data_IF_348914695290
#
_entry.id   IF_348914695290
#
_cell.length_a   1.000
_cell.length_b   1.000
_cell.length_c   1.000
_cell.angle_alpha   90.00
_cell.angle_beta   90.00
_cell.angle_gamma   90.00
#
_symmetry.space_group_name_H-M   'P 1'
#
loop_
_entity.id
_entity.type
_entity.pdbx_description
1 polymer ?
#
# COMPACT_ATOMS: atom_id res chain seq x y z
N UNK A 1 22.55 -80.40 33.56
CA UNK A 1 24.34 -80.32 33.87
C UNK A 1 24.13 -78.78 34.10
N UNK A 2 24.39 -78.46 35.60
CA UNK A 2 24.99 -77.26 35.96
C UNK A 2 24.90 -75.73 35.04
N UNK A 3 25.19 -74.68 35.57
CA UNK A 3 24.84 -73.60 36.57
C UNK A 3 24.40 -72.56 36.42
N UNK A 4 23.77 -72.05 37.52
CA UNK A 4 23.18 -70.69 37.60
C UNK A 4 24.96 -69.61 38.37
N UNK A 5 24.98 -68.69 37.56
CA UNK A 5 25.81 -67.90 38.95
C UNK A 5 26.19 -66.36 37.62
N UNK A 6 25.46 -65.40 38.24
CA UNK A 6 25.02 -64.17 39.40
C UNK A 6 25.68 -62.83 39.07
N UNK A 7 25.01 -61.71 39.65
CA UNK A 7 25.01 -60.31 40.00
C UNK A 7 25.28 -59.33 38.07
N UNK A 8 24.62 -58.10 38.74
CA UNK A 8 24.74 -57.22 38.14
C UNK A 8 26.27 -55.94 37.70
N UNK A 9 26.53 -54.80 37.61
CA UNK A 9 25.21 -53.57 37.79
C UNK A 9 25.72 -52.58 36.12
N UNK A 10 24.47 -51.80 35.87
CA UNK A 10 24.43 -50.25 35.49
C UNK A 10 25.57 -49.92 34.45
N UNK A 11 25.15 -49.79 33.19
CA UNK A 11 25.75 -48.39 32.35
C UNK A 11 24.81 -47.70 31.80
N UNK A 12 23.97 -46.57 32.32
CA UNK A 12 23.60 -45.46 32.29
C UNK A 12 24.20 -45.01 30.39
N UNK A 13 23.28 -45.66 29.30
CA UNK A 13 23.36 -44.61 27.76
C UNK A 13 22.37 -43.21 27.75
N UNK A 14 22.73 -42.23 28.37
CA UNK A 14 22.49 -41.09 27.97
C UNK A 14 22.41 -40.91 26.33
N UNK A 15 21.22 -41.22 26.10
CA UNK A 15 20.97 -40.98 24.35
C UNK A 15 20.22 -39.26 24.62
N UNK A 16 21.43 -38.35 24.13
CA UNK A 16 21.08 -36.95 23.70
C UNK A 16 20.29 -37.07 22.72
N UNK A 17 18.79 -36.78 22.69
CA UNK A 17 17.87 -36.60 20.60
C UNK A 17 18.01 -34.70 20.68
N UNK A 18 18.78 -35.14 19.68
CA UNK A 18 18.76 -33.44 19.40
C UNK A 18 17.70 -32.98 19.01
N UNK A 19 17.61 -31.88 19.97
CA UNK A 19 16.34 -30.60 19.52
C UNK A 19 16.73 -29.82 18.01
N UNK A 20 15.95 -30.20 16.71
CA UNK A 20 15.84 -30.18 15.41
C UNK A 20 14.97 -28.71 15.84
N UNK A 21 15.81 -27.62 15.44
CA UNK A 21 15.65 -26.78 15.34
C UNK A 21 15.28 -25.91 14.11
N UNK A 22 13.78 -26.52 13.54
CA UNK A 22 13.92 -25.91 12.09
C UNK A 22 13.83 -24.27 12.15
N UNK A 23 14.78 -23.36 11.95
CA UNK A 23 14.25 -21.71 11.47
C UNK A 23 13.63 -21.84 10.01
N UNK A 24 12.35 -21.45 10.83
CA UNK A 24 11.81 -20.85 9.53
C UNK A 24 12.15 -19.44 9.49
N UNK A 25 13.07 -19.65 8.31
CA UNK A 25 13.69 -18.49 7.35
C UNK A 25 12.18 -17.91 6.98
N UNK A 26 11.60 -16.96 7.91
CA UNK A 26 10.34 -16.10 7.33
C UNK A 26 10.37 -15.68 5.99
N UNK A 27 9.87 -15.65 5.38
CA UNK A 27 9.78 -14.93 3.48
C UNK A 27 9.54 -13.67 3.46
N UNK A 28 10.02 -13.24 4.52
CA UNK A 28 10.56 -11.37 4.01
C UNK A 28 10.49 -10.99 2.66
N UNK A 29 8.95 -11.02 1.91
CA UNK A 29 9.55 -10.40 0.52
C UNK A 29 10.30 -9.50 0.46
N UNK A 30 11.46 -9.32 -0.34
CA UNK A 30 12.44 -8.60 -0.56
C UNK A 30 12.10 -7.57 -1.78
N UNK A 31 11.65 -6.61 -2.00
CA UNK A 31 11.99 -6.00 -2.95
C UNK A 31 13.50 -5.70 -3.55
N UNK A 32 13.62 -6.02 -4.91
CA UNK A 32 14.88 -5.36 -4.99
C UNK A 32 15.26 -4.35 -5.86
N UNK A 33 14.47 -3.53 -5.72
CA UNK A 33 14.01 -2.20 -6.81
C UNK A 33 14.10 -1.32 -5.51
N UNK A 34 14.62 -0.14 -5.66
CA UNK A 34 14.43 1.32 -5.00
C UNK A 34 13.68 2.06 -5.63
N UNK A 35 12.82 2.78 -4.82
CA UNK A 35 11.67 3.85 -4.44
C UNK A 35 11.89 5.03 -4.87
N UNK A 36 12.32 5.64 -6.22
CA UNK A 36 12.68 6.86 -5.49
C UNK A 36 11.89 8.20 -4.83
N UNK A 37 12.36 9.41 -4.33
CA UNK A 37 11.43 10.32 -3.91
C UNK A 37 10.85 10.69 -4.60
N UNK A 38 10.67 10.81 -5.88
CA UNK A 38 9.75 11.93 -6.86
C UNK A 38 9.08 10.73 -7.96
N UNK A 39 8.16 11.08 -8.06
CA UNK A 39 7.67 10.31 -8.92
C UNK A 39 6.62 10.62 -9.95
N UNK A 40 6.55 10.69 -11.31
CA UNK A 40 5.84 11.65 -12.28
C UNK A 40 5.69 12.71 -11.61
N UNK A 41 6.72 13.78 -11.55
CA UNK A 41 6.94 15.29 -10.77
C UNK A 41 6.36 15.41 -9.63
N UNK A 42 5.94 14.20 -8.56
CA UNK A 42 5.56 14.46 -7.47
C UNK A 42 6.74 14.16 -6.39
N UNK A 43 6.70 14.61 -5.22
CA UNK A 43 7.54 13.92 -4.25
C UNK A 43 6.58 13.04 -3.74
N UNK A 44 7.21 11.97 -2.96
CA UNK A 44 6.85 11.26 -2.32
C UNK A 44 7.62 10.49 -0.87
N UNK A 45 7.00 10.20 -0.57
CA UNK A 45 7.96 9.25 0.95
C UNK A 45 8.10 7.45 0.14
N UNK A 46 9.39 7.16 0.17
CA UNK A 46 9.34 5.75 -0.32
C UNK A 46 8.52 4.70 0.47
N UNK A 47 8.98 5.49 1.97
CA UNK A 47 8.47 4.16 2.62
C UNK A 47 7.33 4.09 3.26
N UNK A 48 6.86 4.91 2.80
CA UNK A 48 5.19 5.05 2.72
C UNK A 48 4.20 4.32 1.24
N UNK A 49 4.98 4.27 0.74
CA UNK A 49 4.52 3.59 -1.09
C UNK A 49 5.03 2.01 -0.97
N UNK A 50 6.14 1.82 -0.81
CA UNK A 50 6.58 0.58 -0.35
C UNK A 50 5.90 -0.74 -0.13
N UNK A 51 4.77 -0.26 0.69
CA UNK A 51 3.77 -1.76 1.66
C UNK A 51 2.71 -1.87 0.51
N UNK A 52 2.55 -0.56 -0.19
CA UNK A 52 1.51 -1.08 -1.43
C UNK A 52 1.78 -1.63 -2.67
N UNK A 53 3.13 -1.80 -2.44
CA UNK A 53 3.55 -2.42 -3.87
C UNK A 53 3.93 -3.89 -3.85
N UNK A 54 3.72 -4.51 -4.67
CA UNK A 54 4.20 -6.07 -4.87
C UNK A 54 5.71 -6.55 -4.89
N UNK A 55 6.22 -7.31 -4.75
CA UNK A 55 8.13 -7.64 -4.41
C UNK A 55 8.49 -7.95 -5.69
N UNK A 56 9.47 -7.60 -6.49
CA UNK A 56 9.78 -7.65 -7.85
C UNK A 56 11.11 -7.13 -7.53
N UNK A 57 11.67 -6.91 -8.84
CA UNK A 57 12.88 -6.37 -9.51
C UNK A 57 12.94 -5.24 -9.74
N UNK A 58 12.19 -4.76 -10.73
CA UNK A 58 12.00 -3.72 -11.74
C UNK A 58 11.04 -2.79 -10.82
N UNK A 59 11.44 -1.01 -11.22
CA UNK A 59 10.32 -0.34 -10.73
C UNK A 59 9.82 0.88 -11.63
N UNK A 60 9.10 1.21 -12.26
CA UNK A 60 8.91 1.79 -13.05
C UNK A 60 7.56 3.29 -12.74
N UNK A 61 7.79 4.28 -12.94
CA UNK A 61 6.27 5.38 -12.74
C UNK A 61 6.09 6.11 -14.20
N UNK A 62 4.92 5.80 -14.57
CA UNK A 62 4.66 6.57 -15.54
C UNK A 62 3.27 7.38 -15.34
N UNK A 63 4.08 8.56 -15.89
CA UNK A 63 2.33 9.81 -16.25
C UNK A 63 1.55 9.09 -17.61
N UNK A 64 0.42 8.95 -16.71
CA UNK A 64 -0.62 8.88 -18.14
C UNK A 64 -1.17 10.31 -18.52
N UNK A 65 -1.59 11.09 -17.61
CA UNK A 65 -2.67 12.39 -17.84
C UNK A 65 -1.26 13.10 -17.16
N UNK A 66 -1.31 14.51 -17.77
CA UNK A 66 -0.53 15.59 -16.90
C UNK A 66 -1.39 16.86 -17.88
N UNK A 67 -2.08 17.52 -17.68
CA UNK A 67 -2.89 18.65 -17.62
C UNK A 67 -2.92 19.51 -16.48
N UNK A 68 -3.40 20.48 -17.10
CA UNK A 68 -3.43 21.99 -15.70
C UNK A 68 -4.58 21.43 -14.84
N UNK A 69 -5.61 20.18 -15.27
CA UNK A 69 -6.81 19.87 -13.86
C UNK A 69 -6.53 18.39 -13.65
N UNK A 70 -5.79 17.82 -14.12
CA UNK A 70 -5.46 16.08 -13.48
C UNK A 70 -4.26 15.88 -14.02
N UNK A 71 -3.74 14.92 -13.57
CA UNK A 71 -2.23 14.20 -13.16
C UNK A 71 -2.83 12.57 -12.39
N UNK A 72 -2.38 11.70 -13.19
CA UNK A 72 -2.07 10.59 -13.59
C UNK A 72 -0.91 9.82 -13.46
N UNK A 73 -0.37 9.03 -12.63
CA UNK A 73 0.78 8.33 -12.12
C UNK A 73 0.53 7.04 -12.05
N UNK A 74 1.08 5.87 -13.80
CA UNK A 74 0.88 4.33 -13.19
C UNK A 74 1.95 4.00 -12.81
N UNK A 75 2.09 3.06 -11.64
CA UNK A 75 3.26 2.56 -10.85
C UNK A 75 3.03 1.29 -11.57
N UNK A 76 4.43 0.41 -12.08
CA UNK A 76 4.77 -0.57 -12.83
C UNK A 76 5.93 -1.65 -12.03
N UNK A 77 5.63 -2.47 -11.39
CA UNK A 77 6.66 -3.49 -10.91
C UNK A 77 7.02 -4.57 -12.02
N UNK A 78 7.96 -5.04 -12.68
CA UNK A 78 7.99 -6.18 -13.28
C UNK A 78 7.06 -6.15 -14.53
N UNK A 79 6.70 -5.04 -15.05
CA UNK A 79 5.98 -4.88 -16.22
C UNK A 79 4.63 -5.15 -15.60
N UNK A 80 4.03 -5.20 -14.50
CA UNK A 80 2.85 -5.40 -14.55
C UNK A 80 2.48 -4.13 -13.55
N UNK A 81 1.21 -4.02 -13.85
CA UNK A 81 0.58 -2.63 -13.16
C UNK A 81 0.13 -3.04 -11.81
N UNK A 82 0.70 -1.88 -10.64
CA UNK A 82 0.67 -2.52 -9.51
C UNK A 82 -0.07 -1.48 -8.81
N UNK A 83 -0.05 0.15 -8.94
CA UNK A 83 -0.93 1.28 -8.64
C UNK A 83 -0.82 2.09 -9.11
N UNK A 84 -2.15 3.04 -9.12
CA UNK A 84 -2.30 4.30 -9.49
C UNK A 84 -2.67 5.31 -8.62
N UNK A 85 -2.11 6.47 -9.21
CA UNK A 85 -2.66 8.01 -8.17
C UNK A 85 -2.78 8.36 -9.30
N UNK A 86 -4.12 8.86 -8.74
CA UNK A 86 -5.29 10.24 -9.69
C UNK A 86 -5.23 11.22 -9.09
N UNK A 87 -4.94 12.79 -9.39
CA UNK A 87 -5.26 13.60 -8.99
C UNK A 87 -6.06 14.23 -10.05
N UNK A 88 -7.59 14.77 -8.96
CA UNK A 88 -8.40 15.80 -10.10
C UNK A 88 -8.62 17.12 -9.11
N UNK A 89 -8.09 18.46 -9.76
CA UNK A 89 -8.62 19.58 -9.30
C UNK A 89 -9.76 20.01 -10.06
N UNK A 90 -10.41 20.51 -9.35
CA UNK A 90 -11.47 21.89 -10.15
C UNK A 90 -12.89 21.46 -9.96
N UNK A 91 -13.26 19.53 -8.97
CA UNK A 91 -14.47 19.35 -8.52
C UNK A 91 -15.43 20.33 -7.79
N UNK A 92 -16.62 19.51 -8.17
CA UNK A 92 -17.61 20.15 -7.08
C UNK A 92 -17.61 19.05 -6.19
N UNK A 93 -18.04 19.47 -4.89
CA UNK A 93 -18.32 18.81 -3.71
C UNK A 93 -19.35 17.56 -3.85
N UNK A 94 -18.90 16.58 -3.44
CA UNK A 94 -19.47 15.43 -2.99
C UNK A 94 -19.38 14.27 -1.96
N UNK A 95 -20.36 13.45 -1.44
CA UNK A 95 -20.12 12.60 -0.76
C UNK A 95 -19.22 11.40 -1.10
N UNK A 96 -18.16 11.50 -0.10
CA UNK A 96 -17.75 10.25 -1.32
C UNK A 96 -17.91 8.75 -0.88
N UNK A 97 -18.45 8.49 0.52
CA UNK A 97 -19.03 7.46 0.63
C UNK A 97 -20.41 6.84 -0.14
N UNK A 98 -20.91 7.84 -0.08
CA UNK A 98 -22.27 7.95 -1.21
C UNK A 98 -21.71 7.65 -2.54
N UNK A 99 -20.38 7.85 -3.42
CA UNK A 99 -20.34 7.82 -4.45
C UNK A 99 -19.54 6.28 -4.36
N UNK A 100 -18.44 5.90 -3.57
CA UNK A 100 -18.10 5.04 -3.15
C UNK A 100 -19.31 3.77 -3.32
N UNK A 101 -20.53 3.95 -2.75
CA UNK A 101 -21.70 2.87 -2.72
C UNK A 101 -22.35 2.91 -3.90
N UNK A 102 -22.37 3.91 -4.61
CA UNK A 102 -22.93 4.09 -6.00
C UNK A 102 -22.14 3.62 -6.62
N UNK A 103 -20.79 3.43 -7.12
CA UNK A 103 -19.83 3.34 -7.96
C UNK A 103 -19.07 2.47 -7.35
N UNK A 104 -19.06 0.73 -7.46
CA UNK A 104 -18.36 -0.27 -6.23
C UNK A 104 -17.58 -0.82 -7.48
N UNK A 105 -16.44 -0.38 -7.24
CA UNK A 105 -15.31 -1.20 -7.99
C UNK A 105 -14.57 -2.66 -7.41
N UNK A 106 -14.15 -3.39 -7.96
CA UNK A 106 -13.41 -4.65 -7.47
C UNK A 106 -12.63 -3.78 -6.12
N UNK A 107 -11.70 -2.99 -6.27
CA UNK A 107 -10.82 -2.41 -5.37
C UNK A 107 -11.71 -1.58 -4.27
N UNK A 108 -12.62 -1.13 -3.71
CA UNK A 108 -13.15 -0.42 -3.49
C UNK A 108 -14.62 -1.30 -2.61
N UNK A 109 -14.04 -2.75 -2.34
CA UNK A 109 -14.75 -3.40 -1.38
C UNK A 109 -14.69 -3.31 -0.04
N UNK A 110 -15.77 -3.41 0.87
CA UNK A 110 -15.64 -2.48 2.01
C UNK A 110 -15.70 -1.50 2.65
N UNK A 111 -16.12 -0.34 1.73
CA UNK A 111 -15.89 0.92 2.22
C UNK A 111 -16.09 1.32 3.33
N UNK A 112 -15.39 2.24 4.08
CA UNK A 112 -15.33 3.15 5.46
C UNK A 112 -14.61 4.23 5.26
N UNK A 113 -15.52 4.87 6.20
CA UNK A 113 -15.56 6.65 6.65
C UNK A 113 -13.58 6.64 6.68
N UNK A 114 -12.35 7.33 7.03
CA UNK A 114 -11.12 6.83 6.84
C UNK A 114 -11.06 8.98 7.01
N UNK A 115 -9.87 9.14 8.15
CA UNK A 115 -9.60 10.55 8.63
C UNK A 115 -8.77 11.37 7.51
N UNK A 116 -8.77 10.92 5.96
CA UNK A 116 -7.22 11.22 5.53
C UNK A 116 -8.19 12.19 4.95
N UNK A 117 -7.91 13.97 5.26
CA UNK A 117 -8.14 14.95 4.03
C UNK A 117 -9.45 15.47 4.99
N UNK A 118 -10.44 16.13 4.24
CA UNK A 118 -10.99 16.72 4.67
C UNK A 118 -13.07 15.39 4.46
N UNK A 119 -12.64 15.06 3.43
CA UNK A 119 -13.94 13.82 3.48
C UNK A 119 -13.11 12.41 2.62
N UNK A 120 -13.13 11.30 3.05
CA UNK A 120 -12.40 10.22 2.55
C UNK A 120 -12.63 8.93 3.17
N UNK A 121 -12.56 8.29 1.96
CA UNK A 121 -13.18 6.12 2.28
C UNK A 121 -11.96 5.98 1.78
N UNK A 122 -11.61 4.57 2.33
CA UNK A 122 -10.46 3.85 2.29
C UNK A 122 -11.23 2.05 2.20
N UNK A 123 -10.90 1.46 1.57
CA UNK A 123 -11.06 0.21 1.18
C UNK A 123 -10.55 -0.40 1.01
N UNK A 124 -10.66 -2.20 0.39
CA UNK A 124 -9.39 -3.16 0.51
C UNK A 124 -8.26 -2.62 -0.02
N UNK A 125 -8.63 -2.12 -1.34
CA UNK A 125 -7.46 -2.00 -2.59
C UNK A 125 -7.55 -0.42 -2.84
N UNK A 126 -8.36 0.65 -2.53
CA UNK A 126 -8.60 1.79 -3.07
C UNK A 126 -8.78 2.69 -1.73
N UNK A 127 -8.33 4.53 -2.12
CA UNK A 127 -8.52 5.37 -1.07
C UNK A 127 -9.12 6.24 -1.79
N UNK A 128 -10.27 6.99 -1.73
CA UNK A 128 -10.52 8.56 -2.47
C UNK A 128 -10.61 9.22 -1.06
N UNK A 129 -10.16 10.55 -1.45
CA UNK A 129 -10.46 11.47 -0.03
C UNK A 129 -10.14 13.23 -1.58
N UNK A 130 -11.34 13.49 -0.91
CA UNK A 130 -11.96 15.08 -1.73
C UNK A 130 -11.70 16.57 -0.38
N UNK A 131 -11.01 16.88 -1.23
CA UNK A 131 -10.68 18.07 -0.32
C UNK A 131 -10.10 19.85 -0.68
N UNK A 132 -10.62 20.70 0.01
CA UNK A 132 -10.62 22.00 -0.49
C UNK A 132 -9.40 22.44 -1.06
N UNK A 133 -9.60 23.16 -2.26
CA UNK A 133 -8.71 23.37 -3.19
C UNK A 133 -8.63 25.02 -3.74
N UNK A 134 -9.00 25.97 -2.44
CA UNK A 134 -8.77 27.11 -3.34
C UNK A 134 -8.08 27.64 -3.69
N UNK A 135 -8.42 28.73 -4.47
CA UNK A 135 -7.29 29.49 -5.60
C UNK A 135 -7.72 30.05 -7.27
N UNK A 136 -8.79 29.29 -7.67
CA UNK A 136 -8.99 29.56 -8.81
C UNK A 136 -10.66 29.75 -9.35
N UNK A 137 -11.48 29.90 -8.35
CA UNK A 137 -12.80 30.25 -8.56
C UNK A 137 -13.86 29.31 -8.49
N UNK A 138 -15.31 28.90 -9.64
CA UNK A 138 -16.23 27.63 -9.47
C UNK A 138 -15.43 26.60 -9.32
N UNK A 139 -15.17 25.46 -8.40
CA UNK A 139 -14.81 24.32 -8.14
C UNK A 139 -13.43 24.67 -7.21
N UNK A 140 -13.93 24.43 -6.15
CA UNK A 140 -12.84 24.50 -5.33
C UNK A 140 -12.39 23.05 -4.79
N UNK A 141 -12.65 22.11 -4.94
CA UNK A 141 -12.41 20.91 -4.34
C UNK A 141 -11.08 19.65 -5.12
N UNK A 142 -10.06 19.47 -4.53
CA UNK A 142 -9.29 18.41 -5.41
C UNK A 142 -9.53 16.90 -4.60
N UNK A 143 -9.61 16.01 -5.94
CA UNK A 143 -9.52 14.91 -5.79
C UNK A 143 -8.35 13.74 -5.76
N UNK A 144 -8.14 12.86 -4.92
CA UNK A 144 -6.98 12.27 -4.58
C UNK A 144 -7.30 10.86 -4.75
N UNK A 145 -7.39 10.11 -5.80
CA UNK A 145 -8.25 8.91 -6.18
C UNK A 145 -6.29 7.78 -6.45
N UNK A 146 -6.56 7.10 -5.32
CA UNK A 146 -5.70 5.93 -5.42
C UNK A 146 -6.20 4.57 -4.94
N UNK A 147 -5.46 3.68 -6.09
CA UNK A 147 -5.74 2.23 -6.50
C UNK A 147 -4.35 0.96 -6.23
N UNK A 148 -4.88 0.17 -5.68
CA UNK A 148 -3.84 -1.00 -6.07
C UNK A 148 -4.19 -1.66 -7.23
N UNK A 149 -3.90 -1.93 -8.00
CA UNK A 149 -3.99 -2.68 -9.42
C UNK A 149 -4.15 -4.06 -9.03
N UNK A 150 -2.90 -4.26 -8.34
CA UNK A 150 -2.37 -6.05 -8.42
C UNK A 150 -3.23 -6.86 -7.41
N UNK A 151 -3.98 -7.85 -7.82
CA UNK A 151 -4.74 -8.69 -6.99
C UNK A 151 -4.28 -9.06 -5.75
N UNK A 152 -4.47 -8.76 -4.57
CA UNK A 152 -3.80 -9.04 -3.39
C UNK A 152 -4.14 -8.75 -2.40
N UNK A 153 -3.67 -9.03 -1.19
CA UNK A 153 -3.86 -8.49 0.69
C UNK A 153 -4.64 -7.07 0.21
N UNK A 154 -5.86 -6.93 1.43
CA UNK A 154 -6.63 -5.73 1.78
C UNK A 154 -5.14 -4.90 2.29
N UNK A 155 -5.04 -3.58 2.09
CA UNK A 155 -3.94 -2.38 2.72
C UNK A 155 -4.56 -0.96 3.02
N UNK A 156 -5.73 -0.80 3.96
CA UNK A 156 -6.40 0.43 3.57
C UNK A 156 -5.88 0.93 4.23
N UNK A 157 -4.73 0.33 5.50
CA UNK A 157 -4.27 1.41 6.64
C UNK A 157 -2.53 2.15 5.70
N UNK A 158 -1.85 1.31 5.02
CA UNK A 158 -1.23 1.11 4.23
C UNK A 158 -1.60 2.46 3.05
N UNK A 159 -2.67 2.78 2.47
CA UNK A 159 -3.37 3.72 1.92
C UNK A 159 -3.33 4.85 2.47
N UNK A 160 -3.77 4.75 3.52
CA UNK A 160 -3.90 5.97 4.50
C UNK A 160 -2.67 6.60 4.91
N UNK A 161 -1.88 6.01 5.29
CA UNK A 161 -0.35 6.29 5.48
C UNK A 161 0.06 6.90 4.45
N UNK A 162 0.30 5.79 2.82
CA UNK A 162 0.57 6.61 2.27
C UNK A 162 0.06 8.30 1.35
N UNK A 163 -1.57 8.12 1.76
CA UNK A 163 -1.95 9.39 1.58
C UNK A 163 -1.97 10.33 2.41
N UNK A 164 -1.28 9.89 3.74
CA UNK A 164 -1.19 11.07 4.85
C UNK A 164 -0.45 11.95 4.76
N UNK A 165 0.82 11.21 3.82
CA UNK A 165 2.28 11.60 3.35
C UNK A 165 2.16 12.61 2.23
N UNK A 166 1.47 11.95 1.25
CA UNK A 166 1.53 12.28 -0.40
C UNK A 166 0.92 13.93 -0.51
N UNK A 167 -0.66 13.51 0.43
CA UNK A 167 -1.66 14.50 -0.07
C UNK A 167 -0.98 16.11 0.16
N UNK A 168 -0.47 16.62 1.25
CA UNK A 168 -0.09 18.04 0.85
C UNK A 168 0.77 18.48 0.16
N UNK A 169 1.65 17.86 -0.46
CA UNK A 169 2.55 18.07 -1.70
C UNK A 169 2.16 18.38 -2.64
N UNK A 170 1.13 17.20 -2.78
CA UNK A 170 0.34 16.92 -3.92
C UNK A 170 -0.50 17.77 -4.29
N UNK A 171 -1.13 18.50 -3.15
CA UNK A 171 -2.16 19.38 -3.33
C UNK A 171 -1.44 20.91 -4.03
N UNK A 172 -0.27 21.24 -3.55
CA UNK A 172 0.53 22.40 -3.19
C UNK A 172 1.01 22.29 -4.79
N UNK A 173 1.18 21.02 -5.53
CA UNK A 173 1.53 20.94 -6.69
C UNK A 173 1.11 21.25 -8.05
N UNK A 174 -0.80 21.08 -7.59
CA UNK A 174 -1.79 20.58 -8.10
C UNK A 174 -2.12 22.49 -8.52
N UNK A 175 -1.26 23.24 -7.15
CA UNK A 175 -1.77 24.90 -7.17
C UNK A 175 -2.90 25.13 -6.56
N UNK A 176 -3.69 24.09 -5.22
CA UNK A 176 -4.04 24.29 -4.14
C UNK A 176 -3.63 25.36 -3.02
N UNK A 177 -3.92 26.03 -2.77
CA UNK A 177 -3.50 27.04 -1.50
C UNK A 177 -4.33 26.94 -0.33
N UNK A 178 -3.89 26.85 0.95
CA UNK A 178 -4.29 26.53 1.87
C UNK A 178 -5.48 28.07 2.18
#
# INVERSE_FOLDING_TARGET
MMKRDALRPSLLLASTLGLFLTATVGCSSFNRYEIPTTICGRKIDPTALQPLLPSGENFEARPQISDDKQSSCLIVVDKSAAFTISEIRNQNKFDVMEFARKYPRRSSQNPRKSEIGADAVTSDRWLMSINACTGHGRGDYYILDLDILDEGQSKPKELERFAQSYLPDAMKAMGCTE
#
